data_IF_536519857743
#
_entry.id   IF_536519857743
#
_cell.length_a   1.000
_cell.length_b   1.000
_cell.length_c   1.000
_cell.angle_alpha   90.00
_cell.angle_beta   90.00
_cell.angle_gamma   90.00
#
_symmetry.space_group_name_H-M   'P 1'
#
loop_
_entity.id
_entity.type
_entity.pdbx_description
1 polymer ?
#
# COMPACT_ATOMS: atom_id res chain seq x y z
N UNK A 1 -8.38 -12.35 -11.60
CA UNK A 1 -8.49 -12.69 -10.20
C UNK A 1 -9.92 -12.87 -9.44
N UNK A 2 -9.95 -13.63 -8.53
CA UNK A 2 -11.32 -13.66 -7.48
C UNK A 2 -12.21 -12.72 -7.16
N UNK A 3 -13.27 -12.66 -7.20
CA UNK A 3 -13.84 -11.24 -6.56
C UNK A 3 -13.65 -11.70 -5.34
N UNK A 4 -13.70 -10.10 -5.01
CA UNK A 4 -13.55 -10.11 -3.35
C UNK A 4 -12.07 -10.59 -2.53
N UNK A 5 -11.14 -11.46 -3.49
CA UNK A 5 -10.03 -11.30 -2.94
C UNK A 5 -8.33 -9.84 -3.20
N UNK A 6 -7.82 -10.01 -2.22
CA UNK A 6 -6.57 -9.28 -2.72
C UNK A 6 -5.57 -9.86 -3.08
N UNK A 7 -4.70 -9.80 -4.16
CA UNK A 7 -3.91 -10.05 -5.14
C UNK A 7 -2.84 -11.17 -4.04
N UNK A 8 -3.19 -12.44 -4.15
CA UNK A 8 -1.83 -13.22 -3.32
C UNK A 8 -0.27 -12.58 -2.51
N UNK A 9 -0.07 -11.42 -3.38
CA UNK A 9 1.23 -11.03 -3.12
C UNK A 9 0.63 -9.61 -2.43
N UNK A 10 -0.41 -8.91 -2.56
CA UNK A 10 -0.64 -7.66 -1.83
C UNK A 10 -1.14 -8.27 -0.32
N UNK A 11 -1.64 -9.50 -0.15
CA UNK A 11 -2.32 -10.21 1.31
C UNK A 11 -0.42 -11.07 1.81
N UNK A 12 0.14 -11.53 1.08
CA UNK A 12 1.28 -11.61 1.87
C UNK A 12 2.03 -10.51 2.34
N UNK A 13 2.45 -9.65 1.76
CA UNK A 13 2.78 -8.35 2.18
C UNK A 13 2.19 -7.61 3.33
N UNK A 14 0.91 -7.73 3.24
CA UNK A 14 -0.31 -7.15 4.41
C UNK A 14 0.11 -8.23 5.76
N UNK A 15 0.06 -9.33 5.33
CA UNK A 15 0.40 -10.60 6.84
C UNK A 15 1.92 -10.30 7.11
N UNK A 16 2.90 -10.18 6.35
CA UNK A 16 4.00 -9.75 6.93
C UNK A 16 4.24 -8.33 7.66
N UNK A 17 3.62 -7.54 7.12
CA UNK A 17 3.82 -5.84 7.94
C UNK A 17 2.68 -6.16 9.15
N UNK A 18 1.45 -6.78 9.36
CA UNK A 18 0.64 -7.46 10.75
C UNK A 18 1.79 -8.09 11.56
N UNK A 19 2.41 -9.07 11.16
CA UNK A 19 3.29 -10.12 11.89
C UNK A 19 4.38 -9.10 12.88
N UNK A 20 5.05 -7.75 11.68
CA UNK A 20 5.92 -7.25 12.29
C UNK A 20 7.30 -7.96 12.91
N UNK A 21 8.16 -7.62 12.91
CA UNK A 21 9.43 -7.29 13.41
C UNK A 21 10.01 -6.96 14.71
N UNK A 22 10.27 -7.34 15.96
CA UNK A 22 10.82 -6.76 17.16
C UNK A 22 11.44 -5.24 17.27
N UNK A 23 10.92 -4.62 17.83
CA UNK A 23 11.34 -3.25 17.85
C UNK A 23 11.44 -2.38 16.23
N UNK A 24 10.19 -2.72 15.66
CA UNK A 24 9.86 -1.78 14.42
C UNK A 24 8.30 -1.35 14.81
N UNK A 25 7.78 -0.29 14.43
CA UNK A 25 6.65 -0.46 14.17
C UNK A 25 5.61 -1.74 13.46
N UNK A 26 4.23 -1.29 13.82
CA UNK A 26 3.45 -2.58 13.46
C UNK A 26 2.08 -2.05 12.43
N UNK A 27 2.18 -2.83 11.53
CA UNK A 27 1.02 -2.05 11.10
C UNK A 27 -0.49 -2.74 11.68
N UNK A 28 -1.27 -1.97 12.21
CA UNK A 28 -2.12 -2.74 13.26
C UNK A 28 -3.83 -2.75 12.21
N UNK A 29 -3.71 -1.89 11.04
CA UNK A 29 -4.35 -1.88 10.01
C UNK A 29 -4.58 -3.69 9.40
N UNK A 30 -3.21 -4.36 9.11
CA UNK A 30 -3.12 -5.52 8.20
C UNK A 30 -4.37 -6.39 9.08
N UNK A 31 -4.65 -6.58 9.80
CA UNK A 31 -5.44 -7.36 10.56
C UNK A 31 -6.90 -6.98 9.83
N UNK A 32 -7.64 -5.64 10.00
CA UNK A 32 -8.50 -5.13 9.90
C UNK A 32 -8.86 -5.34 8.15
N UNK A 33 -8.03 -5.40 7.83
CA UNK A 33 -8.13 -5.17 6.22
C UNK A 33 -7.83 -6.62 5.38
N UNK A 34 -7.55 -7.44 5.99
CA UNK A 34 -7.35 -8.63 5.32
C UNK A 34 -8.31 -10.08 5.95
N UNK A 35 -8.65 -10.50 4.53
CA UNK A 35 -10.14 -11.08 4.58
C UNK A 35 -9.63 -12.45 5.30
N UNK A 36 -11.03 -12.87 6.16
CA UNK A 36 -10.31 -14.39 6.57
C UNK A 36 -10.26 -15.66 5.43
N UNK A 37 -9.58 -16.02 6.05
CA UNK A 37 -8.77 -16.65 7.12
C UNK A 37 -7.45 -15.60 7.55
N UNK A 38 -6.34 -15.01 6.69
CA UNK A 38 -5.70 -14.55 6.38
C UNK A 38 -5.10 -13.27 7.60
N UNK A 39 -6.25 -13.25 7.97
CA UNK A 39 -6.04 -11.98 9.28
C UNK A 39 -5.80 -12.68 10.58
N UNK A 40 -5.84 -14.15 10.18
CA UNK A 40 -5.60 -14.96 11.93
C UNK A 40 -4.58 -14.89 12.06
N UNK A 41 -3.56 -15.38 10.61
CA UNK A 41 -2.29 -15.43 10.46
C UNK A 41 -1.26 -14.22 11.06
N UNK A 42 -1.86 -12.59 11.45
CA UNK A 42 -1.18 -11.32 11.86
C UNK A 42 -0.99 -12.13 13.30
N UNK A 43 -2.14 -12.48 13.86
CA UNK A 43 -2.11 -12.97 15.40
C UNK A 43 -0.87 -14.21 15.58
N UNK A 44 -0.33 -14.84 14.94
CA UNK A 44 0.86 -15.49 14.84
C UNK A 44 1.78 -14.38 15.99
N UNK A 45 2.04 -13.11 15.71
CA UNK A 45 2.59 -12.36 16.64
C UNK A 45 2.86 -12.19 17.78
N UNK A 46 1.43 -12.99 18.50
CA UNK A 46 1.27 -12.68 19.74
C UNK A 46 2.20 -14.15 20.75
N UNK A 47 2.31 -15.13 19.64
CA UNK A 47 3.20 -16.17 20.02
C UNK A 47 4.68 -16.32 19.92
N UNK A 48 5.10 -15.62 20.50
CA UNK A 48 6.85 -15.53 20.53
C UNK A 48 7.88 -16.52 19.60
N UNK A 49 6.95 -17.51 20.04
CA UNK A 49 7.61 -18.84 19.09
C UNK A 49 6.81 -19.05 17.42
N UNK A 50 5.67 -18.64 17.53
CA UNK A 50 5.34 -18.84 16.28
C UNK A 50 5.67 -17.37 15.28
N UNK A 51 6.04 -16.63 15.68
CA UNK A 51 6.94 -15.59 14.69
C UNK A 51 7.83 -15.52 14.47
N UNK A 52 8.83 -16.27 15.57
CA UNK A 52 10.01 -16.32 15.19
C UNK A 52 10.13 -17.53 14.23
N UNK A 53 9.47 -18.72 14.60
CA UNK A 53 9.40 -19.78 13.18
C UNK A 53 9.02 -19.39 11.63
N UNK A 54 7.83 -18.23 11.77
CA UNK A 54 7.31 -17.96 10.75
C UNK A 54 8.79 -17.26 10.70
N UNK A 55 9.56 -16.01 10.54
CA UNK A 55 10.89 -15.72 10.17
C UNK A 55 11.70 -16.52 9.59
N UNK A 56 11.65 -17.68 10.26
CA UNK A 56 13.00 -18.49 9.87
C UNK A 56 12.25 -19.35 8.96
N UNK A 57 10.78 -20.12 8.38
CA UNK A 57 10.43 -20.45 7.49
C UNK A 57 10.45 -19.49 6.22
N UNK A 58 10.12 -18.24 6.60
CA UNK A 58 9.92 -17.58 5.08
C UNK A 58 11.36 -17.32 4.33
N UNK A 59 12.67 -17.81 5.24
CA UNK A 59 14.07 -17.14 4.55
C UNK A 59 14.01 -15.88 4.69
N UNK A 60 13.71 -14.96 5.71
CA UNK A 60 14.03 -13.62 6.08
C UNK A 60 13.29 -12.88 5.50
N UNK A 61 11.95 -13.02 4.41
CA UNK A 61 10.78 -12.36 3.50
C UNK A 61 10.22 -11.27 4.61
N UNK A 62 9.71 -11.77 5.99
CA UNK A 62 9.10 -11.17 6.97
C UNK A 62 9.62 -9.69 7.24
N UNK A 63 11.41 -10.32 7.66
CA UNK A 63 11.61 -9.12 8.23
C UNK A 63 12.36 -8.28 6.76
N UNK A 64 12.62 -8.72 5.36
CA UNK A 64 12.83 -7.84 4.66
C UNK A 64 10.98 -6.92 4.18
N UNK A 65 10.33 -7.17 4.62
CA UNK A 65 9.05 -6.68 4.32
C UNK A 65 9.12 -5.73 5.59
N UNK A 66 8.93 -5.76 6.53
CA UNK A 66 8.93 -4.91 7.55
C UNK A 66 10.30 -3.91 7.49
N UNK A 67 11.40 -4.20 7.14
CA UNK A 67 12.44 -3.25 6.80
C UNK A 67 12.47 -2.28 5.80
N UNK A 68 11.70 -2.66 4.84
CA UNK A 68 11.49 -1.76 3.57
C UNK A 68 9.97 -1.15 4.17
N UNK A 69 9.50 -1.28 4.57
CA UNK A 69 8.04 -0.54 4.66
C UNK A 69 8.47 0.29 5.51
N UNK A 70 9.43 -0.07 6.87
CA UNK A 70 10.25 1.14 7.64
C UNK A 70 11.12 2.10 6.65
N UNK A 71 11.85 1.58 6.30
CA UNK A 71 12.63 2.74 5.32
C UNK A 71 11.78 3.71 4.49
N UNK A 72 10.95 2.75 3.81
CA UNK A 72 9.37 4.21 2.87
C UNK A 72 8.46 4.64 3.51
N UNK A 73 8.47 4.43 5.31
CA UNK A 73 8.05 5.70 6.12
C UNK A 73 8.75 6.12 6.35
N UNK A 74 9.89 6.15 6.46
CA UNK A 74 10.86 7.49 7.36
C UNK A 74 11.05 8.77 6.00
N UNK A 75 11.40 7.55 4.85
CA UNK A 75 11.86 8.35 3.12
C UNK A 75 10.55 9.36 2.83
N UNK A 76 8.99 9.09 3.23
CA UNK A 76 8.23 9.71 2.67
C UNK A 76 7.38 10.38 3.82
N UNK A 77 7.89 10.42 5.07
CA UNK A 77 7.89 11.31 6.53
C UNK A 77 8.90 12.48 5.89
N UNK A 78 10.08 12.23 5.99
CA UNK A 78 11.44 13.10 5.93
C UNK A 78 11.33 13.60 4.18
N UNK A 79 10.25 13.16 3.31
CA UNK A 79 10.04 14.38 2.03
C UNK A 79 9.12 15.52 2.70
N UNK A 80 8.17 15.54 3.41
CA UNK A 80 7.72 16.74 3.68
C UNK A 80 6.54 17.34 2.89
N UNK A 81 6.78 16.78 1.88
CA UNK A 81 5.53 16.42 0.53
C UNK A 81 4.23 17.04 0.86
N UNK A 82 3.75 17.63 0.36
CA UNK A 82 2.17 18.27 0.62
C UNK A 82 1.03 17.29 -0.36
N UNK A 83 1.58 16.40 -0.76
CA UNK A 83 0.63 15.33 -1.57
C UNK A 83 1.38 14.19 -1.83
N UNK A 84 0.70 12.86 -1.30
CA UNK A 84 1.16 11.38 -1.52
C UNK A 84 0.44 10.52 -2.83
N UNK A 85 0.98 9.95 -3.27
CA UNK A 85 0.47 9.08 -4.50
C UNK A 85 0.87 7.89 -4.33
N UNK A 86 -0.01 6.64 -3.64
CA UNK A 86 0.58 5.23 -3.32
C UNK A 86 0.13 4.80 -4.51
N UNK A 87 0.76 3.87 -5.65
CA UNK A 87 1.07 3.56 -6.73
C UNK A 87 0.76 1.83 -6.62
N UNK A 88 -0.52 1.46 -7.14
CA UNK A 88 -1.00 -0.29 -6.55
C UNK A 88 -0.95 -0.53 -5.22
N UNK A 89 -1.74 0.72 -4.37
CA UNK A 89 -1.91 0.60 -3.25
C UNK A 89 -2.09 -0.45 -2.72
N UNK A 90 -2.97 -1.35 -2.96
CA UNK A 90 -3.76 -2.85 -2.44
C UNK A 90 -3.90 -2.64 -1.36
N UNK A 91 -3.58 -3.47 -0.31
CA UNK A 91 -3.90 -3.09 1.51
C UNK A 91 -2.98 -2.24 1.99
N UNK A 92 -2.18 -0.99 1.40
CA UNK A 92 -1.43 -0.42 1.91
C UNK A 92 -2.42 0.42 2.92
N UNK A 93 -1.68 0.54 4.39
CA UNK A 93 -2.94 1.33 5.14
C UNK A 93 -1.77 2.53 5.77
N UNK A 94 -0.87 3.39 5.04
CA UNK A 94 0.05 4.16 5.52
C UNK A 94 -1.22 5.91 5.60
N UNK A 95 -1.91 5.88 4.83
CA UNK A 95 -2.97 6.82 5.38
C UNK A 95 -4.23 6.89 6.42
N UNK A 96 -3.79 6.06 6.75
CA UNK A 96 -4.60 5.17 8.13
C UNK A 96 -3.68 5.09 9.34
N UNK A 97 -2.39 4.45 9.28
CA UNK A 97 -1.06 4.85 10.28
C UNK A 97 -0.42 5.62 10.50
N UNK A 98 -0.25 6.14 9.71
CA UNK A 98 0.86 7.65 9.93
C UNK A 98 0.31 8.65 10.34
N UNK A 99 0.11 8.95 11.39
CA UNK A 99 0.03 10.26 12.01
C UNK A 99 0.14 11.57 11.24
N UNK A 100 1.31 11.48 10.47
CA UNK A 100 2.07 12.24 9.98
C UNK A 100 0.82 13.01 8.58
N UNK A 101 -0.08 11.97 8.43
CA UNK A 101 -0.84 12.31 7.14
C UNK A 101 -2.06 12.55 7.16
N UNK A 102 -2.62 12.80 8.28
CA UNK A 102 -3.94 12.63 8.82
C UNK A 102 -4.46 14.24 7.75
N UNK A 103 -3.20 15.05 7.70
CA UNK A 103 -3.81 16.49 6.78
C UNK A 103 -3.04 16.90 5.45
N UNK A 104 -2.50 15.72 5.06
CA UNK A 104 -1.57 15.43 3.73
C UNK A 104 -3.05 14.56 2.85
N UNK A 105 -3.20 14.86 1.63
CA UNK A 105 -3.91 14.64 0.93
C UNK A 105 -2.62 13.06 0.27
N UNK A 106 -3.90 12.22 0.65
CA UNK A 106 -3.30 10.77 -0.05
C UNK A 106 -4.13 10.25 -1.40
N UNK A 107 -3.35 10.07 -2.51
CA UNK A 107 -4.06 9.14 -3.43
C UNK A 107 -3.77 7.74 -3.47
N UNK A 108 -4.44 6.78 -3.33
CA UNK A 108 -4.09 5.43 -3.71
C UNK A 108 -4.89 4.85 -4.85
N UNK A 109 -3.83 4.40 -5.63
CA UNK A 109 -4.16 4.48 -7.40
C UNK A 109 -3.90 2.53 -7.06
N UNK A 110 -4.94 2.15 -7.43
CA UNK A 110 -5.03 0.95 -8.16
C UNK A 110 -6.38 0.54 -8.97
N UNK A 111 -6.53 -0.83 -9.55
CA UNK A 111 -7.44 -1.46 -9.90
C UNK A 111 -8.53 -1.17 -9.37
N UNK A 112 -9.63 -0.81 -9.81
CA UNK A 112 -11.01 -0.85 -8.81
C UNK A 112 -11.55 -1.91 -7.98
N UNK A 113 -11.42 -2.99 -8.60
CA UNK A 113 -11.74 -4.08 -7.98
C UNK A 113 -11.24 -4.26 -6.73
N UNK A 114 -9.84 -4.11 -6.68
CA UNK A 114 -8.67 -4.49 -5.49
C UNK A 114 -9.29 -3.15 -4.76
N UNK A 115 -9.65 -2.03 -5.07
CA UNK A 115 -10.10 -0.86 -4.06
C UNK A 115 -11.69 -1.15 -3.23
N UNK A 116 -12.43 -1.84 -4.06
CA UNK A 116 -13.78 -2.42 -3.86
C UNK A 116 -13.71 -3.19 -2.53
N UNK A 117 -12.58 -4.22 -2.43
CA UNK A 117 -12.30 -4.89 -1.55
C UNK A 117 -11.77 -4.05 -0.28
N UNK A 118 -10.87 -3.18 -0.37
CA UNK A 118 -10.66 -2.53 0.84
C UNK A 118 -11.47 -1.36 1.15
N UNK A 119 -12.19 -0.44 0.00
CA UNK A 119 -13.44 0.15 1.40
C UNK A 119 -14.57 -0.55 1.54
N UNK A 120 -14.58 -1.74 1.64
CA UNK A 120 -15.67 -2.46 2.10
C UNK A 120 -14.77 -2.87 3.62
N UNK A 121 -13.70 -3.37 4.03
CA UNK A 121 -13.03 -3.81 4.80
C UNK A 121 -13.01 -2.28 5.57
N UNK A 122 -13.02 -1.01 5.32
CA UNK A 122 -12.58 0.47 6.02
C UNK A 122 -13.89 0.69 6.68
N UNK A 123 -14.72 0.27 5.65
CA UNK A 123 -16.50 0.81 6.33
C UNK A 123 -16.56 2.48 5.53
N UNK A 124 -15.46 3.44 6.23
CA UNK A 124 -15.68 4.91 6.25
C UNK A 124 -14.23 5.28 6.15
N UNK A 125 -14.27 6.01 4.79
CA UNK A 125 -12.90 6.56 4.38
C UNK A 125 -12.66 7.99 4.56
N UNK A 126 -11.14 8.00 4.96
CA UNK A 126 -10.96 9.22 5.95
C UNK A 126 -11.13 10.42 4.81
N UNK A 127 -10.96 11.23 5.75
CA UNK A 127 -11.10 12.61 4.62
C UNK A 127 -10.14 12.78 3.98
N UNK A 128 -8.68 12.80 4.34
CA UNK A 128 -7.59 13.07 3.43
C UNK A 128 -7.32 11.42 2.33
N UNK A 129 -7.85 10.68 2.36
CA UNK A 129 -7.52 9.62 1.83
C UNK A 129 -8.74 9.54 0.46
N UNK A 130 -8.00 9.50 -0.80
CA UNK A 130 -9.29 9.58 -1.88
C UNK A 130 -8.76 8.22 -2.71
N UNK A 131 -9.12 7.31 -3.15
CA UNK A 131 -8.98 6.31 -4.43
C UNK A 131 -9.43 6.59 -5.66
N UNK A 132 -8.40 6.36 -6.13
CA UNK A 132 -8.29 6.71 -7.59
C UNK A 132 -8.42 5.63 -8.70
N UNK A 133 -9.42 4.75 -9.01
CA UNK A 133 -9.81 3.53 -9.84
C UNK A 133 -8.74 3.66 -10.99
N UNK A 134 -7.72 2.69 -11.51
CA UNK A 134 -6.77 2.98 -12.92
C UNK A 134 -6.54 1.67 -12.83
N UNK A 135 -6.77 1.14 -14.36
CA UNK A 135 -5.90 -0.20 -15.10
C UNK A 135 -4.83 0.35 -15.53
N UNK A 136 -3.69 0.32 -15.07
CA UNK A 136 -2.53 0.58 -15.72
C UNK A 136 -2.10 0.47 -16.99
N UNK A 137 -3.04 -0.36 -17.39
CA UNK A 137 -2.22 -1.26 -19.31
C UNK A 137 -3.71 -0.54 -19.84
N UNK A 138 -4.44 0.46 -19.31
CA UNK A 138 -5.55 0.87 -20.31
C UNK A 138 -5.90 2.48 -19.71
N UNK A 139 -5.92 2.68 -18.39
CA UNK A 139 -6.49 4.09 -18.01
C UNK A 139 -5.27 5.07 -18.20
N UNK A 140 -5.74 6.42 -18.61
CA UNK A 140 -4.46 7.59 -18.88
C UNK A 140 -4.34 7.87 -17.11
N UNK A 141 -3.66 7.74 -16.10
CA UNK A 141 -2.72 7.70 -14.89
C UNK A 141 -2.94 9.19 -14.89
N UNK A 142 -2.41 10.12 -15.55
CA UNK A 142 -2.52 11.29 -15.51
C UNK A 142 -3.93 12.43 -15.26
N UNK A 143 -5.07 11.85 -15.79
CA UNK A 143 -5.93 12.25 -16.23
C UNK A 143 -7.02 11.61 -14.56
N UNK A 144 -6.46 10.85 -14.48
CA UNK A 144 -7.51 10.05 -13.34
C UNK A 144 -6.79 10.60 -11.96
N UNK A 145 -5.29 10.80 -11.94
CA UNK A 145 -4.86 11.89 -10.86
C UNK A 145 -5.74 12.99 -10.39
N UNK A 146 -6.06 13.89 -11.89
CA UNK A 146 -5.98 15.19 -12.16
C UNK A 146 -7.72 15.27 -11.85
N UNK A 147 -8.70 14.26 -12.00
CA UNK A 147 -9.74 14.41 -12.21
C UNK A 147 -10.22 13.81 -10.12
N UNK A 148 -9.18 13.56 -9.35
CA UNK A 148 -9.54 13.14 -7.97
C UNK A 148 -8.57 14.34 -7.42
N UNK A 149 -7.79 15.14 -7.89
CA UNK A 149 -8.02 16.30 -7.71
C UNK A 149 -6.61 16.64 -6.71
N UNK A 150 -5.49 15.65 -7.42
CA UNK A 150 -4.35 16.01 -7.30
C UNK A 150 -3.79 17.16 -8.12
N UNK A 151 -3.11 18.08 -7.77
CA UNK A 151 -2.68 19.41 -8.12
C UNK A 151 -0.93 18.50 -8.27
N UNK A 152 -0.41 18.78 -9.65
CA UNK A 152 0.35 18.77 -10.16
C UNK A 152 1.50 20.15 -10.33
N UNK A 153 0.98 21.29 -9.59
CA UNK A 153 2.26 21.98 -8.99
C UNK A 153 2.48 22.07 -7.91
N UNK A 154 1.86 21.22 -6.59
CA UNK A 154 2.29 21.32 -5.19
C UNK A 154 3.41 19.80 -5.49
N UNK A 155 4.42 19.55 -3.98
CA UNK A 155 5.52 18.52 -4.02
C UNK A 155 4.43 17.41 -3.77
N UNK A 156 5.10 16.56 -4.26
CA UNK A 156 4.77 14.92 -4.44
C UNK A 156 5.51 13.42 -4.27
N UNK A 157 5.10 12.90 -3.36
CA UNK A 157 5.71 12.16 -3.07
C UNK A 157 5.01 10.59 -3.76
N UNK A 158 5.59 10.33 -4.08
CA UNK A 158 5.48 9.41 -5.35
C UNK A 158 5.80 7.88 -5.10
N UNK A 159 5.00 6.99 -4.54
CA UNK A 159 5.38 5.56 -3.69
C UNK A 159 4.64 4.35 -4.95
N UNK A 160 5.93 3.62 -5.06
CA UNK A 160 5.50 2.46 -6.50
C UNK A 160 6.44 1.78 -5.87
N UNK A 161 5.69 0.69 -5.36
CA UNK A 161 6.18 -0.46 -4.59
C UNK A 161 5.28 -1.63 -4.43
N UNK A 162 6.25 -3.16 -5.37
CA UNK A 162 5.47 -3.98 -5.69
C UNK A 162 4.70 -4.27 -6.90
N UNK A 163 4.82 -3.75 -7.77
CA UNK A 163 3.54 -3.25 -8.62
C UNK A 163 4.21 -3.48 -10.01
N UNK A 164 5.72 -3.15 -10.95
CA UNK A 164 6.38 -2.94 -11.64
C UNK A 164 6.50 -4.22 -12.59
N UNK A 165 6.49 -5.52 -11.72
CA UNK A 165 7.06 -6.62 -12.06
C UNK A 165 5.25 -7.39 -13.00
N UNK A 166 4.60 -7.04 -12.24
CA UNK A 166 3.05 -7.42 -12.66
C UNK A 166 2.30 -6.25 -14.01
N UNK A 167 3.25 -5.29 -14.33
CA UNK A 167 3.02 -4.50 -15.32
C UNK A 167 3.51 -5.05 -16.88
N UNK A 168 2.82 -4.78 -18.16
CA UNK A 168 3.68 -4.83 -19.43
C UNK A 168 4.51 -3.33 -19.06
N UNK A 169 5.91 -3.85 -19.78
CA UNK A 169 6.86 -2.67 -19.95
C UNK A 169 6.28 -1.44 -20.35
N UNK A 170 5.23 -1.53 -21.41
CA UNK A 170 4.77 -0.34 -22.00
C UNK A 170 3.79 0.34 -21.12
N UNK A 171 3.16 0.06 -20.38
CA UNK A 171 2.49 0.27 -19.19
C UNK A 171 3.30 0.86 -18.03
N UNK A 172 4.50 -0.14 -17.28
CA UNK A 172 5.37 0.52 -16.70
C UNK A 172 5.96 1.69 -17.16
N UNK A 173 6.33 2.05 -18.08
CA UNK A 173 7.21 3.29 -18.97
C UNK A 173 5.95 4.32 -18.32
N UNK A 174 5.22 4.17 -19.55
CA UNK A 174 3.87 5.45 -19.51
C UNK A 174 4.02 5.62 -17.85
N UNK A 175 3.23 4.68 -16.98
CA UNK A 175 3.20 5.38 -15.61
C UNK A 175 4.65 5.91 -15.07
N UNK A 176 6.14 5.42 -15.14
CA UNK A 176 7.33 6.37 -14.82
C UNK A 176 7.34 7.58 -15.38
N UNK A 177 6.65 7.51 -17.28
CA UNK A 177 6.52 8.88 -17.96
C UNK A 177 5.63 9.55 -17.21
N UNK A 178 4.72 9.96 -16.52
CA UNK A 178 3.71 10.96 -16.09
C UNK A 178 4.65 10.99 -14.21
N UNK A 179 5.13 10.49 -14.11
CA UNK A 179 5.89 10.47 -12.59
C UNK A 179 6.72 11.36 -12.39
N UNK A 180 7.88 11.42 -13.78
CA UNK A 180 8.64 12.28 -13.91
C UNK A 180 8.32 13.96 -14.69
N UNK A 181 7.24 13.99 -14.81
CA UNK A 181 7.19 15.40 -15.63
C UNK A 181 5.98 16.08 -14.38
N UNK A 182 6.04 15.17 -13.31
CA UNK A 182 5.25 16.33 -12.06
C UNK A 182 5.63 16.62 -10.62
#
# INVERSE_FOLDING_TARGET
MREGWPSLTAAAVSVARGIGVPGMPRDEWAERLLPQPLSTLTRARELPFAQTLLRVVSGGTVDHMALRTAALDAALIESACEQIVILGAGLDARALRLPQLVDVPVFEVDHPDTQRTKRRALGQTPPQLRFVGVDFAQDDLGLALADAGHDATRSTFFLWEGVTMYLPAPAARATADVLGKR
#
